data_IF_698089977169
#
_entry.id   IF_698089977169
#
_cell.length_a   1.000
_cell.length_b   1.000
_cell.length_c   1.000
_cell.angle_alpha   90.00
_cell.angle_beta   90.00
_cell.angle_gamma   90.00
#
_symmetry.space_group_name_H-M   'P 1'
#
loop_
_entity.id
_entity.type
_entity.pdbx_description
1 polymer ?
#
# COMPACT_ATOMS: atom_id res chain seq x y z
N UNK A 1 3.51 -13.19 33.98
CA UNK A 1 3.17 -13.51 32.86
C UNK A 1 3.95 -12.91 31.74
N UNK A 2 4.79 -12.97 31.32
CA UNK A 2 5.40 -12.89 30.22
C UNK A 2 5.04 -13.16 28.98
N UNK A 3 4.21 -12.34 28.15
CA UNK A 3 4.14 -12.66 26.30
C UNK A 3 5.15 -11.95 26.04
N UNK A 4 6.44 -12.76 24.98
CA UNK A 4 7.23 -11.99 24.26
C UNK A 4 7.38 -12.75 23.64
N UNK A 5 6.44 -12.64 22.31
CA UNK A 5 7.07 -13.01 21.04
C UNK A 5 6.13 -12.64 20.34
N UNK A 6 6.37 -11.81 18.95
CA UNK A 6 7.51 -11.79 18.22
C UNK A 6 8.10 -9.93 17.56
N UNK A 7 8.49 -9.55 17.71
CA UNK A 7 9.08 -8.57 16.77
C UNK A 7 8.73 -8.97 15.50
N UNK A 8 7.87 -8.77 14.20
CA UNK A 8 8.41 -8.81 12.81
C UNK A 8 9.74 -8.81 12.51
N UNK A 9 10.07 -10.77 12.22
CA UNK A 9 11.17 -10.49 11.38
C UNK A 9 11.41 -10.53 9.80
N UNK A 10 12.09 -9.59 9.24
CA UNK A 10 11.56 -9.52 8.05
C UNK A 10 12.32 -10.50 7.43
N UNK A 11 12.51 -11.74 7.88
CA UNK A 11 12.89 -12.86 6.84
C UNK A 11 11.95 -14.00 7.15
N UNK A 12 10.36 -13.97 7.54
CA UNK A 12 9.64 -15.17 7.74
C UNK A 12 8.91 -14.89 6.33
N UNK A 13 9.01 -15.66 5.56
CA UNK A 13 7.80 -16.12 4.25
C UNK A 13 6.63 -17.21 5.33
N UNK A 14 5.87 -16.38 4.64
CA UNK A 14 4.36 -17.50 4.94
C UNK A 14 3.56 -17.73 3.71
N UNK A 15 3.93 -19.30 3.24
CA UNK A 15 2.93 -19.46 1.82
C UNK A 15 1.79 -19.83 2.04
N UNK A 16 1.27 -19.09 1.35
CA UNK A 16 -0.12 -19.01 0.38
C UNK A 16 -0.61 -19.76 -0.90
N UNK A 17 -1.56 -20.44 -1.04
CA UNK A 17 -1.80 -21.03 -2.35
C UNK A 17 -3.05 -20.50 -2.78
N UNK A 18 -3.02 -19.42 -4.11
CA UNK A 18 -3.66 -18.56 -4.91
C UNK A 18 -3.68 -19.29 -6.52
N UNK A 19 -4.98 -19.24 -6.60
CA UNK A 19 -5.46 -19.20 -8.20
C UNK A 19 -4.99 -18.34 -8.87
N UNK A 20 -4.85 -18.85 -10.01
CA UNK A 20 -4.27 -17.67 -11.12
C UNK A 20 -4.95 -18.31 -12.44
N UNK A 21 -5.39 -17.42 -13.07
CA UNK A 21 -5.95 -17.74 -14.29
C UNK A 21 -4.62 -18.13 -15.36
N UNK A 22 -4.78 -19.41 -16.25
CA UNK A 22 -3.83 -19.98 -17.00
C UNK A 22 -3.02 -18.63 -17.57
N UNK A 23 -3.36 -17.11 -18.59
CA UNK A 23 -2.78 -16.61 -19.06
C UNK A 23 -1.75 -15.69 -18.06
N UNK A 24 -2.16 -15.39 -17.34
CA UNK A 24 -1.54 -15.02 -15.84
C UNK A 24 -0.25 -15.80 -15.50
N UNK A 25 -0.57 -16.85 -15.37
CA UNK A 25 0.71 -17.42 -15.06
C UNK A 25 1.29 -17.86 -16.52
N UNK A 26 0.82 -18.03 -17.76
CA UNK A 26 1.92 -17.70 -17.97
C UNK A 26 2.43 -16.21 -18.60
N UNK A 27 2.51 -15.35 -18.54
CA UNK A 27 2.88 -14.05 -18.29
C UNK A 27 3.52 -14.01 -17.13
N UNK A 28 3.38 -14.05 -16.24
CA UNK A 28 4.22 -14.90 -14.90
C UNK A 28 5.79 -15.61 -15.47
N UNK A 29 5.25 -16.90 -16.15
CA UNK A 29 6.27 -17.43 -16.31
C UNK A 29 7.67 -16.86 -17.71
N UNK A 30 7.21 -16.35 -18.40
CA UNK A 30 7.53 -15.13 -19.74
C UNK A 30 8.16 -13.97 -18.48
N UNK A 31 7.86 -13.53 -17.61
CA UNK A 31 8.37 -12.22 -16.99
C UNK A 31 9.77 -12.66 -16.33
N UNK A 32 9.33 -13.91 -15.00
CA UNK A 32 10.12 -15.29 -14.76
C UNK A 32 11.89 -14.78 -15.05
N UNK A 33 11.50 -15.56 -16.58
CA UNK A 33 12.88 -16.00 -17.54
C UNK A 33 13.59 -14.73 -17.59
N UNK A 34 13.41 -13.43 -18.20
CA UNK A 34 13.68 -12.52 -18.64
C UNK A 34 14.16 -11.71 -17.37
N UNK A 35 13.62 -12.03 -16.22
CA UNK A 35 13.86 -11.30 -14.76
C UNK A 35 15.23 -11.53 -14.01
N UNK A 36 15.29 -13.31 -14.66
CA UNK A 36 15.98 -14.06 -13.62
C UNK A 36 15.75 -14.44 -11.99
N UNK A 37 14.54 -14.26 -12.33
CA UNK A 37 13.43 -14.29 -10.83
C UNK A 37 12.62 -15.63 -10.71
N UNK A 38 12.38 -15.64 -9.71
CA UNK A 38 11.23 -16.97 -9.41
C UNK A 38 10.06 -16.65 -9.33
N UNK A 39 9.16 -17.15 -10.26
CA UNK A 39 7.48 -16.91 -10.67
C UNK A 39 7.07 -16.72 -8.92
N UNK A 40 7.48 -17.34 -7.76
CA UNK A 40 6.67 -16.69 -6.52
C UNK A 40 7.39 -15.63 -5.90
N UNK A 41 8.36 -14.99 -6.10
CA UNK A 41 9.62 -13.63 -5.78
C UNK A 41 8.74 -12.97 -6.79
N UNK A 42 8.41 -13.07 -7.86
CA UNK A 42 7.33 -11.86 -8.87
C UNK A 42 6.16 -11.87 -8.09
N UNK A 43 5.37 -12.92 -7.29
CA UNK A 43 3.80 -13.11 -7.18
C UNK A 43 4.21 -11.98 -5.77
N UNK A 44 4.99 -11.99 -4.79
CA UNK A 44 5.34 -11.74 -3.89
C UNK A 44 5.47 -10.54 -4.01
N UNK A 45 5.89 -9.78 -4.76
CA UNK A 45 6.44 -8.58 -5.34
C UNK A 45 5.30 -8.05 -5.57
N UNK A 46 4.79 -8.39 -6.78
CA UNK A 46 3.59 -7.24 -6.76
C UNK A 46 2.19 -7.52 -5.67
N UNK A 47 2.58 -8.47 -5.42
CA UNK A 47 1.40 -8.58 -3.81
C UNK A 47 1.68 -7.68 -2.50
N UNK A 48 2.60 -7.81 -2.25
CA UNK A 48 3.13 -6.63 -1.79
C UNK A 48 3.00 -5.23 -1.74
N UNK A 49 3.53 -4.70 -3.09
CA UNK A 49 3.13 -4.00 -3.63
C UNK A 49 2.01 -2.99 -3.77
N UNK A 50 0.94 -4.04 -4.45
CA UNK A 50 -0.48 -3.95 -3.98
C UNK A 50 -1.19 -3.80 -2.61
N UNK A 51 -0.91 -4.73 -1.83
CA UNK A 51 -1.08 -4.47 -0.06
C UNK A 51 -0.41 -2.95 0.09
N UNK A 52 0.51 -2.55 -0.12
CA UNK A 52 1.59 -1.30 0.54
C UNK A 52 0.24 -0.33 0.09
N UNK A 53 -0.16 -0.08 -1.27
CA UNK A 53 -0.88 0.95 -1.67
C UNK A 53 -2.13 1.05 -1.54
N UNK A 54 -2.64 -0.11 -1.03
CA UNK A 54 -3.84 0.09 -0.52
C UNK A 54 -4.51 0.18 0.95
N UNK A 55 -3.44 -0.06 1.74
CA UNK A 55 -3.59 -0.03 2.98
C UNK A 55 -2.92 1.67 3.23
N UNK A 56 -2.48 2.51 2.32
CA UNK A 56 -1.84 3.85 2.40
C UNK A 56 -3.23 4.36 2.79
N UNK A 57 -4.19 4.42 1.28
CA UNK A 57 -5.79 4.49 1.02
C UNK A 57 -6.08 4.57 2.19
N UNK A 58 -6.58 2.67 2.68
CA UNK A 58 -7.57 2.64 3.68
C UNK A 58 -7.01 3.45 4.70
N UNK A 59 -5.94 3.64 5.27
CA UNK A 59 -5.60 4.44 6.56
C UNK A 59 -5.79 5.63 6.27
N UNK A 60 -5.40 6.61 4.96
CA UNK A 60 -5.75 7.85 5.06
C UNK A 60 -7.11 8.36 5.02
N UNK A 61 -7.91 7.42 4.26
CA UNK A 61 -9.63 7.62 4.62
C UNK A 61 -9.96 7.18 5.89
N UNK A 62 -9.52 5.88 6.93
CA UNK A 62 -9.99 6.05 7.98
C UNK A 62 -9.71 7.00 8.89
N UNK A 63 -8.08 7.60 8.97
CA UNK A 63 -7.65 8.82 9.71
C UNK A 63 -8.85 10.37 9.48
N UNK A 64 -9.20 10.48 8.38
CA UNK A 64 -9.82 11.65 7.60
C UNK A 64 -11.28 11.72 8.21
N UNK A 65 -11.66 10.25 7.95
CA UNK A 65 -12.98 10.03 9.02
C UNK A 65 -13.06 10.05 10.52
N UNK A 66 -12.03 10.05 11.13
CA UNK A 66 -11.45 10.47 12.30
C UNK A 66 -11.56 12.08 13.01
N UNK A 67 -10.76 12.39 12.11
CA UNK A 67 -10.66 13.84 11.94
C UNK A 67 -11.84 14.68 11.93
N UNK A 68 -12.94 14.01 10.66
CA UNK A 68 -13.64 14.77 10.42
C UNK A 68 -15.04 14.62 12.06
N UNK A 69 -14.77 13.01 12.74
CA UNK A 69 -15.87 12.86 13.73
C UNK A 69 -15.37 13.96 14.88
N UNK A 70 -13.95 14.00 15.08
CA UNK A 70 -13.23 15.15 15.99
C UNK A 70 -13.97 16.30 15.86
N UNK A 71 -13.84 16.94 14.87
CA UNK A 71 -14.31 17.91 14.50
C UNK A 71 -12.91 18.79 13.62
N UNK A 72 -11.65 17.84 13.66
CA UNK A 72 -9.92 18.72 13.25
C UNK A 72 -10.29 19.15 11.53
N UNK A 73 -11.62 19.67 11.17
CA UNK A 73 -10.98 20.08 10.02
C UNK A 73 -11.49 21.72 9.64
N UNK A 74 -10.89 21.84 8.34
CA UNK A 74 -11.10 23.13 7.98
C UNK A 74 -12.30 23.25 7.32
N UNK A 75 -12.65 24.75 7.35
CA UNK A 75 -13.81 25.36 6.43
C UNK A 75 -13.32 25.64 5.05
N UNK A 76 -14.11 25.16 4.37
CA UNK A 76 -13.87 25.21 2.48
C UNK A 76 -12.83 26.30 1.94
N UNK A 77 -13.84 27.72 2.66
CA UNK A 77 -12.91 29.21 1.95
C UNK A 77 -11.16 29.27 2.60
N UNK A 78 -11.36 28.59 3.62
CA UNK A 78 -10.03 28.91 4.39
C UNK A 78 -8.78 27.53 3.59
N UNK A 79 -9.33 26.07 3.91
CA UNK A 79 -8.80 25.54 2.70
C UNK A 79 -8.43 25.78 1.34
N UNK A 80 -9.18 26.75 0.21
CA UNK A 80 -9.24 27.45 -0.62
C UNK A 80 -7.90 28.21 -0.83
N UNK A 81 -7.90 29.33 0.47
CA UNK A 81 -7.08 30.55 0.86
C UNK A 81 -5.53 29.96 0.41
N UNK A 82 -5.25 28.86 1.73
CA UNK A 82 -4.25 28.31 2.04
C UNK A 82 -3.40 27.61 0.50
N UNK A 83 -4.21 26.41 -0.31
CA UNK A 83 -3.94 26.09 -1.17
C UNK A 83 -3.72 26.86 -2.58
N UNK A 84 -4.25 28.68 -2.56
CA UNK A 84 -3.49 29.42 -3.82
C UNK A 84 -2.63 30.13 -3.12
N UNK A 85 -1.66 29.92 -1.49
CA UNK A 85 -0.98 30.91 -1.47
C UNK A 85 -0.06 30.32 -1.39
N UNK A 86 0.12 28.71 -1.51
CA UNK A 86 1.40 27.90 -1.46
C UNK A 86 1.67 27.76 -3.33
N UNK A 87 0.32 28.14 -4.12
CA UNK A 87 0.82 27.86 -5.77
C UNK A 87 0.92 28.97 -5.83
N UNK A 88 1.37 30.20 -5.54
CA UNK A 88 1.31 31.53 -5.99
C UNK A 88 3.34 31.87 -5.05
N UNK A 89 3.34 31.49 -4.17
CA UNK A 89 4.55 31.30 -3.99
C UNK A 89 5.59 29.85 -4.31
N UNK A 90 5.19 28.98 -5.21
CA UNK A 90 5.82 28.31 -6.04
C UNK A 90 6.33 29.01 -7.46
N UNK A 91 5.17 29.85 -7.97
CA UNK A 91 5.46 30.49 -8.96
C UNK A 91 6.50 31.68 -8.87
#
# INVERSE_FOLDING_TARGET
MRTQIAADNPLNSTTMTVRLPSELKEGLSRLAARTRRSKSFLAGEAIAAYVARELEIIEGIERGLDDMKAGRVVPHDEAMRRIRAVIEKAR
#
